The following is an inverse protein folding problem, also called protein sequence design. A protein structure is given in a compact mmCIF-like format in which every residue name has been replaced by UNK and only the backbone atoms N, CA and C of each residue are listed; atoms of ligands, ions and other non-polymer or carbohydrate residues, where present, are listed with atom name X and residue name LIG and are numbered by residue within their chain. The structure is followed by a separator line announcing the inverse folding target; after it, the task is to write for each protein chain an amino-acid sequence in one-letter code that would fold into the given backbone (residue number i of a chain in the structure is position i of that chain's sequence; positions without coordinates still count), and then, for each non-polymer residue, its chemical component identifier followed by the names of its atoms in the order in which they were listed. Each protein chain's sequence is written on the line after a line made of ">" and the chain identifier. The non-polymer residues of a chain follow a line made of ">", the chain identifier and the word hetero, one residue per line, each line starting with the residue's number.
data_IF_928894953288
#
_entry.id   IF_928894953288
#
_cell.length_a   1.000
_cell.length_b   1.000
_cell.length_c   1.000
_cell.angle_alpha   90.00
_cell.angle_beta   90.00
_cell.angle_gamma   90.00
#
_symmetry.space_group_name_H-M   'P 1'
#
loop_
_entity.id
_entity.type
_entity.pdbx_description
1 polymer ?
#
# COMPACT_ATOMS: atom_id res chain seq x y z
N UNK A 1 -2.80 -5.52 4.37
CA UNK A 1 -1.59 -5.57 4.56
C UNK A 1 -0.57 -4.58 4.49
N UNK A 2 0.37 -4.20 5.13
CA UNK A 2 1.38 -3.33 4.85
C UNK A 2 2.17 -3.34 3.22
N UNK A 3 2.93 -3.65 2.81
CA UNK A 3 3.54 -4.45 1.09
C UNK A 3 2.59 -4.89 1.01
N UNK A 4 2.79 -6.29 0.16
CA UNK A 4 2.35 -6.72 -1.23
C UNK A 4 2.18 -8.10 -0.54
N UNK A 5 1.57 -8.54 -2.15
CA UNK A 5 1.98 -10.66 -2.22
C UNK A 5 3.21 -10.93 -2.22
N UNK A 6 2.85 -12.14 -1.64
CA UNK A 6 4.34 -13.10 -1.88
C UNK A 6 3.67 -14.68 -2.88
N UNK A 7 4.91 -15.02 -3.47
CA UNK A 7 4.75 -15.94 -4.16
C UNK A 7 4.15 -17.66 -3.39
N UNK A 8 4.68 -17.47 -2.23
CA UNK A 8 3.91 -17.99 -1.27
C UNK A 8 2.88 -18.21 -0.98
N UNK A 9 1.90 -17.49 -1.01
CA UNK A 9 -0.04 -17.21 -1.29
C UNK A 9 -0.38 -17.70 -3.00
N UNK A 10 0.66 -17.73 -3.47
CA UNK A 10 0.11 -18.82 -4.80
C UNK A 10 -0.04 -20.67 -4.67
N UNK A 11 0.62 -21.01 -3.70
CA UNK A 11 0.74 -21.95 -3.61
C UNK A 11 0.39 -22.54 -2.14
N UNK A 12 0.07 -21.48 -1.39
CA UNK A 12 -0.63 -21.90 -0.10
C UNK A 12 -2.33 -22.41 -0.36
N UNK A 13 -2.50 -23.35 0.78
CA UNK A 13 -3.91 -23.71 0.43
C UNK A 13 -5.29 -22.94 1.15
N UNK A 14 -4.74 -22.05 1.58
CA UNK A 14 -5.40 -21.34 2.90
C UNK A 14 -4.51 -20.03 3.28
N UNK A 15 -5.35 -19.63 3.62
CA UNK A 15 -4.70 -17.74 4.88
C UNK A 15 -3.91 -18.85 6.15
N UNK A 16 -3.99 -20.02 6.61
CA UNK A 16 -2.77 -19.90 7.92
C UNK A 16 -1.66 -20.02 7.22
N UNK A 17 -0.78 -20.11 6.29
CA UNK A 17 0.34 -19.81 5.55
C UNK A 17 0.88 -18.63 6.57
N UNK A 18 0.07 -17.51 6.92
CA UNK A 18 0.67 -16.43 7.31
C UNK A 18 0.48 -16.66 8.96
N UNK A 19 0.23 -17.87 9.82
CA UNK A 19 0.30 -18.24 11.42
C UNK A 19 1.48 -18.78 11.56
N UNK A 20 1.86 -19.39 10.24
CA UNK A 20 3.44 -20.10 9.99
C UNK A 20 4.63 -18.67 10.76
N UNK A 21 4.21 -17.60 10.36
CA UNK A 21 5.59 -16.63 10.10
C UNK A 21 5.82 -16.36 12.00
N UNK A 22 6.72 -17.21 12.74
CA UNK A 22 7.38 -17.27 13.70
C UNK A 22 7.70 -15.62 13.93
N UNK A 23 7.24 -15.11 15.34
CA UNK A 23 7.23 -13.91 16.16
C UNK A 23 8.19 -14.35 17.52
N UNK A 24 8.94 -13.76 17.68
CA UNK A 24 9.53 -12.42 16.73
C UNK A 24 10.61 -12.90 15.79
N UNK A 25 11.06 -12.58 14.46
CA UNK A 25 11.60 -12.46 13.73
C UNK A 25 12.73 -12.26 13.70
N UNK A 26 13.50 -13.19 12.93
CA UNK A 26 15.04 -13.32 13.61
C UNK A 26 15.88 -12.01 13.45
N UNK A 27 16.48 -11.52 14.17
CA UNK A 27 16.93 -10.35 14.67
C UNK A 27 17.77 -9.58 13.34
N UNK A 28 18.09 -10.26 12.13
CA UNK A 28 19.06 -9.95 11.30
C UNK A 28 18.65 -9.64 10.00
N UNK A 29 17.69 -10.39 9.49
CA UNK A 29 17.26 -10.59 7.76
C UNK A 29 15.81 -10.57 7.67
N UNK A 30 15.05 -9.58 7.40
CA UNK A 30 13.68 -9.27 6.46
C UNK A 30 14.29 -10.39 5.04
N UNK A 31 15.51 -9.90 4.90
CA UNK A 31 15.91 -10.39 3.44
C UNK A 31 16.31 -11.93 3.61
N UNK A 32 16.22 -12.52 4.64
CA UNK A 32 17.27 -13.95 4.85
C UNK A 32 16.56 -15.18 4.05
N UNK A 33 17.00 -16.19 3.18
CA UNK A 33 16.76 -17.24 3.35
C UNK A 33 15.41 -17.73 4.45
N UNK A 34 14.35 -17.59 4.27
CA UNK A 34 12.96 -18.72 5.39
C UNK A 34 12.17 -17.59 5.54
N UNK A 35 12.30 -15.71 5.66
CA UNK A 35 11.35 -15.08 5.80
C UNK A 35 10.78 -14.09 4.78
N UNK A 36 10.91 -14.81 3.41
CA UNK A 36 10.49 -14.30 1.89
C UNK A 36 8.68 -13.72 1.88
N UNK A 37 7.98 -14.25 2.93
CA UNK A 37 6.96 -14.35 3.01
C UNK A 37 6.48 -12.80 3.71
N UNK A 38 6.92 -12.58 5.12
CA UNK A 38 6.53 -11.79 6.08
C UNK A 38 7.41 -10.30 5.13
N UNK A 39 8.55 -10.73 4.35
CA UNK A 39 8.83 -9.68 3.70
C UNK A 39 8.41 -8.91 2.57
N UNK A 40 7.84 -9.67 2.14
CA UNK A 40 6.56 -9.18 0.60
C UNK A 40 6.02 -8.46 1.47
N UNK A 41 4.95 -9.59 2.17
CA UNK A 41 3.82 -8.89 2.85
C UNK A 41 4.05 -6.85 3.94
N UNK A 42 5.27 -6.97 3.40
CA UNK A 42 5.67 -5.77 4.40
C UNK A 42 6.44 -5.34 3.31
N UNK A 43 6.88 -5.33 1.94
CA UNK A 43 7.95 -4.79 1.27
C UNK A 43 7.52 -4.94 -0.17
N UNK A 44 6.89 -5.14 -0.51
CA UNK A 44 5.82 -5.90 -2.09
C UNK A 44 5.13 -4.81 -2.32
N UNK A 45 5.20 -4.54 -3.98
CA UNK A 45 4.78 -3.69 -4.68
C UNK A 45 4.17 -3.88 -5.81
N UNK A 46 2.97 -3.58 -6.36
CA UNK A 46 1.96 -3.96 -7.55
C UNK A 46 2.94 -3.11 -8.71
N UNK A 47 2.69 -3.43 -9.69
CA UNK A 47 3.29 -2.62 -11.08
C UNK A 47 2.44 -3.24 -12.01
N UNK A 48 2.18 -2.09 -12.63
CA UNK A 48 1.03 -2.71 -13.98
C UNK A 48 2.00 -3.42 -15.49
N UNK A 49 3.24 -3.19 -15.29
CA UNK A 49 4.26 -3.33 -16.29
C UNK A 49 5.22 -5.22 -15.26
N UNK A 50 4.36 -5.79 -14.53
CA UNK A 50 5.01 -6.69 -14.41
C UNK A 50 3.41 -7.93 -14.38
N UNK A 51 3.88 -9.17 -14.97
CA UNK A 51 3.03 -9.83 -15.12
C UNK A 51 2.72 -10.66 -13.94
N UNK A 52 3.44 -10.94 -13.39
CA UNK A 52 3.13 -12.26 -12.13
C UNK A 52 4.04 -11.48 -11.25
N UNK A 53 5.42 -11.71 -10.86
CA UNK A 53 6.73 -11.28 -9.82
C UNK A 53 7.56 -11.08 -10.77
N UNK A 54 8.02 -9.73 -10.04
CA UNK A 54 9.48 -9.61 -10.96
C UNK A 54 10.89 -10.05 -10.25
N UNK A 55 11.65 -10.54 -10.22
CA UNK A 55 12.80 -10.97 -10.26
C UNK A 55 13.38 -10.41 -8.54
N UNK A 56 13.33 -8.67 -8.84
CA UNK A 56 13.54 -7.48 -7.56
C UNK A 56 12.32 -6.80 -7.55
N UNK A 57 12.28 -5.53 -6.41
CA UNK A 57 12.08 -4.84 -6.55
C UNK A 57 13.00 -3.69 -6.91
N UNK A 58 12.63 -2.35 -7.67
CA UNK A 58 13.19 -1.22 -7.08
C UNK A 58 13.80 -0.73 -6.24
N UNK A 59 13.22 -1.03 -4.77
CA UNK A 59 13.17 -0.40 -3.79
C UNK A 59 14.85 -1.32 -2.78
N UNK A 60 15.05 -2.06 -4.03
CA UNK A 60 15.89 -2.92 -2.76
C UNK A 60 15.58 -4.30 -1.93
N UNK A 61 14.39 -4.35 -1.68
CA UNK A 61 13.73 -5.22 -0.63
C UNK A 61 12.33 -5.65 -1.26
N UNK A 62 12.13 -6.85 -1.02
CA UNK A 62 10.94 -7.33 -1.68
C UNK A 62 10.84 -7.29 -3.10
N UNK A 63 9.49 -8.03 -3.51
CA UNK A 63 8.81 -8.14 -5.39
C UNK A 63 8.29 -6.95 -5.71
N UNK A 64 8.11 -6.78 -6.82
CA UNK A 64 6.86 -6.24 -7.28
C UNK A 64 5.85 -7.57 -8.20
N UNK A 65 5.08 -7.06 -8.32
CA UNK A 65 3.68 -7.49 -8.47
C UNK A 65 2.84 -7.58 -9.60
N UNK A 66 2.26 -7.81 -10.89
CA UNK A 66 1.27 -8.07 -11.75
C UNK A 66 -0.22 -8.05 -11.17
N UNK A 67 -1.29 -7.45 -12.22
CA UNK A 67 -2.52 -8.08 -12.06
C UNK A 67 -3.05 -9.62 -12.25
N UNK A 68 -1.68 -10.53 -12.87
CA UNK A 68 -2.39 -11.78 -13.03
C UNK A 68 -1.99 -12.40 -11.47
N UNK A 69 -1.25 -11.71 -10.28
CA UNK A 69 -1.49 -12.50 -9.00
C UNK A 69 -1.93 -11.56 -8.03
N UNK A 70 -2.65 -10.72 -8.13
CA UNK A 70 -3.70 -10.14 -7.47
C UNK A 70 -5.26 -10.84 -7.80
N UNK A 71 -5.42 -11.35 -9.55
CA UNK A 71 -6.20 -12.14 -9.76
C UNK A 71 -6.13 -13.42 -8.93
N UNK A 72 -4.87 -14.14 -9.23
CA UNK A 72 -4.86 -15.49 -9.04
C UNK A 72 -5.10 -15.37 -7.00
N UNK A 73 -4.85 -14.90 -6.55
CA UNK A 73 -4.42 -14.98 -4.71
C UNK A 73 -5.89 -14.58 -3.97
N UNK A 74 -7.01 -13.45 -5.00
CA UNK A 74 -8.30 -12.98 -4.85
C UNK A 74 -9.37 -14.44 -4.86
N UNK A 75 -8.95 -15.43 -6.16
CA UNK A 75 -9.60 -16.88 -6.24
C UNK A 75 -9.44 -17.54 -5.53
N UNK A 76 -8.03 -17.81 -5.73
CA UNK A 76 -7.27 -18.65 -4.63
C UNK A 76 -8.13 -18.80 -3.13
N UNK A 77 -8.25 -17.53 -2.59
CA UNK A 77 -8.89 -17.45 -0.87
C UNK A 77 -10.37 -16.62 -0.70
N UNK A 78 -10.80 -16.58 -2.37
CA UNK A 78 -12.33 -16.33 -2.25
C UNK A 78 -12.34 -14.82 -1.27
N UNK A 79 -11.46 -14.04 -1.89
CA UNK A 79 -11.73 -12.98 -1.13
C UNK A 79 -11.85 -11.81 -2.32
N UNK A 80 -12.99 -10.89 -2.01
CA UNK A 80 -12.85 -8.95 -3.25
C UNK A 80 -11.88 -8.34 -3.11
N UNK A 81 -11.34 -8.10 -2.38
CA UNK A 81 -10.04 -7.05 -2.07
C UNK A 81 -8.81 -6.88 -1.23
N UNK A 82 -8.23 -6.98 -1.93
CA UNK A 82 -6.96 -6.39 -1.45
C UNK A 82 -6.26 -5.20 -0.82
N UNK A 83 -6.23 -4.80 0.23
CA UNK A 83 -5.77 -3.11 0.75
C UNK A 83 -4.65 -3.05 1.18
N UNK A 84 -4.03 -2.25 0.58
CA UNK A 84 -2.52 -1.82 1.21
C UNK A 84 -1.91 -0.76 1.25
N UNK A 85 -0.73 -0.30 1.73
CA UNK A 85 -0.58 1.00 1.88
C UNK A 85 0.62 1.34 1.42
N UNK A 86 2.14 2.16 1.89
CA UNK A 86 3.66 2.05 1.20
C UNK A 86 3.95 2.83 0.65
N UNK A 87 2.84 2.65 -0.46
CA UNK A 87 3.29 3.49 -1.65
C UNK A 87 2.76 5.11 -1.57
N UNK A 88 3.16 6.17 -1.81
CA UNK A 88 2.41 7.25 -1.82
C UNK A 88 1.58 8.00 -3.27
N UNK A 89 0.59 7.93 -3.03
CA UNK A 89 -0.80 8.09 -3.95
C UNK A 89 -1.36 9.42 -3.94
N UNK A 90 -1.60 10.38 -4.91
CA UNK A 90 -1.97 11.15 -4.81
C UNK A 90 -3.12 11.66 -4.15
N UNK A 91 -4.32 10.99 -4.25
CA UNK A 91 -5.55 11.52 -3.79
C UNK A 91 -5.69 10.34 -2.25
N UNK A 92 -4.65 10.56 -1.85
CA UNK A 92 -4.72 9.31 -0.49
C UNK A 92 -5.09 7.98 -0.63
N UNK A 93 -5.58 8.10 -1.95
CA UNK A 93 -6.32 6.47 -2.02
C UNK A 93 -6.28 6.06 -4.08
N UNK A 94 -5.53 4.67 -4.32
CA UNK A 94 -5.73 4.18 -5.85
C UNK A 94 -6.20 2.86 -5.99
N UNK A 95 -6.74 2.95 -6.72
CA UNK A 95 -7.09 1.49 -7.46
C UNK A 95 -5.79 0.84 -8.50
N UNK A 96 -5.95 -0.23 -8.19
CA UNK A 96 -4.74 -0.81 -9.24
C UNK A 96 -4.56 -0.63 -10.51
N UNK A 97 -4.09 0.28 -11.38
CA UNK A 97 -4.48 0.24 -12.89
C UNK A 97 -5.39 1.36 -12.78
N UNK A 98 -5.63 2.33 -12.08
CA UNK A 98 -7.02 3.06 -12.08
C UNK A 98 -8.00 2.43 -12.13
N UNK A 99 -8.43 0.73 -11.88
CA UNK A 99 -9.65 0.26 -12.55
C UNK A 99 -9.87 -0.26 -11.24
N UNK A 100 -11.36 0.07 -11.00
CA UNK A 100 -12.01 -0.65 -9.54
C UNK A 100 -12.69 -2.01 -9.56
N UNK A 101 -12.55 -2.34 -10.94
CA UNK A 101 -12.36 -4.20 -10.80
C UNK A 101 -10.80 -4.84 -10.94
N UNK A 102 -9.52 -4.09 -10.53
CA UNK A 102 -8.42 -4.29 -10.33
C UNK A 102 -8.54 -5.41 -8.66
N UNK A 103 -9.35 -4.85 -7.87
CA UNK A 103 -9.15 -5.42 -6.77
C UNK A 103 -8.18 -5.65 -6.24
N UNK A 104 -7.88 -4.22 -6.07
CA UNK A 104 -6.36 -3.95 -5.29
C UNK A 104 -6.51 -2.48 -5.07
N UNK A 105 -5.96 -2.04 -3.81
CA UNK A 105 -6.53 -0.62 -3.40
C UNK A 105 -5.34 -0.39 -2.67
N UNK A 106 -4.42 0.60 -2.74
CA UNK A 106 -3.31 1.24 -2.28
C UNK A 106 -3.78 2.52 -1.27
N UNK A 107 -3.81 2.27 0.11
CA UNK A 107 -4.23 3.94 1.11
C UNK A 107 -2.81 4.45 1.75
N UNK A 108 -3.10 5.86 1.58
CA UNK A 108 -1.57 6.53 1.78
C UNK A 108 -2.35 7.41 2.76
N UNK A 109 -2.29 7.57 4.26
CA UNK A 109 -2.55 8.43 5.17
C UNK A 109 -2.34 10.02 5.53
N UNK A 110 -1.03 9.68 5.12
CA UNK A 110 0.26 10.79 5.52
C UNK A 110 0.09 12.15 4.42
N UNK A 111 -0.90 13.21 4.79
CA UNK A 111 -1.19 14.12 3.92
C UNK A 111 0.47 15.18 3.53
N UNK A 112 0.68 15.72 2.80
CA UNK A 112 1.95 16.52 2.28
C UNK A 112 3.14 15.57 2.94
N UNK A 113 3.18 14.28 2.48
CA UNK A 113 3.71 13.49 2.60
C UNK A 113 5.44 14.14 2.55
N UNK A 114 6.25 14.04 3.23
CA UNK A 114 7.64 14.47 3.84
C UNK A 114 8.00 16.07 3.66
N UNK A 115 7.13 16.82 3.63
CA UNK A 115 7.41 17.82 2.91
C UNK A 115 7.25 18.21 1.81
N UNK A 116 7.22 17.51 0.42
CA UNK A 116 7.74 16.77 -0.33
C UNK A 116 6.57 16.58 -1.80
N UNK A 117 5.20 15.98 -1.39
CA UNK A 117 4.93 15.64 -2.08
C UNK A 117 3.39 16.69 -1.75
N UNK A 118 3.10 16.47 -2.87
CA UNK A 118 1.31 16.96 -2.58
C UNK A 118 0.31 16.28 -2.64
N UNK A 119 0.52 15.20 -2.50
CA UNK A 119 -0.17 13.95 -2.01
C UNK A 119 -1.26 14.27 -0.72
N UNK A 120 -2.72 13.95 -1.13
CA UNK A 120 -3.74 14.00 0.34
C UNK A 120 -3.67 12.47 0.84
N UNK A 121 -3.85 12.94 2.01
CA UNK A 121 -4.39 11.50 2.77
C UNK A 121 -5.59 10.54 2.57
N UNK A 122 -5.69 9.97 2.60
CA UNK A 122 -7.05 9.02 2.74
C UNK A 122 -7.02 7.76 3.72
N UNK A 123 -8.86 8.43 4.42
CA UNK A 123 -8.91 6.65 4.92
C UNK A 123 -10.25 6.01 3.89
N UNK A 124 -9.95 4.52 4.09
CA UNK A 124 -11.55 3.69 3.93
C UNK A 124 -12.21 3.20 4.66
N UNK A 125 -13.32 3.65 4.41
CA UNK A 125 -14.49 2.94 4.90
C UNK A 125 -14.82 1.75 4.28
N UNK A 126 -15.49 0.68 5.21
CA UNK A 126 -16.07 -0.38 4.59
C UNK A 126 -17.34 -0.34 5.67
N UNK A 127 -18.51 -0.62 5.02
CA UNK A 127 -19.89 -0.47 5.19
C UNK A 127 -20.43 -1.64 5.70
N UNK A 128 -21.28 -1.92 6.17
CA UNK A 128 -21.75 -3.24 6.57
C UNK A 128 -22.50 -4.32 5.47
N UNK A 129 -22.96 -3.50 4.39
CA UNK A 129 -22.89 -4.06 2.85
C UNK A 129 -21.83 -4.09 2.28
N UNK A 130 -20.71 -4.68 2.50
CA UNK A 130 -19.22 -4.58 2.07
C UNK A 130 -19.19 -2.88 1.15
N UNK A 131 -20.13 -2.11 1.05
CA UNK A 131 -19.87 -1.15 0.18
C UNK A 131 -18.71 0.04 0.62
N UNK A 132 -17.67 0.27 -0.14
CA UNK A 132 -16.40 0.90 0.08
C UNK A 132 -16.49 2.65 -0.07
N UNK A 133 -15.94 3.20 0.80
CA UNK A 133 -16.03 4.87 0.32
C UNK A 133 -14.63 5.66 1.03
N UNK A 134 -14.24 6.40 0.41
CA UNK A 134 -12.85 6.97 0.77
C UNK A 134 -13.63 8.65 1.73
N UNK A 135 -12.86 8.79 2.80
CA UNK A 135 -12.75 10.08 3.31
C UNK A 135 -11.02 10.41 2.86
N UNK A 136 -11.31 12.10 2.53
CA UNK A 136 -9.75 12.34 1.82
C UNK A 136 -9.51 14.04 2.65
N UNK A 137 -8.57 13.78 3.05
CA UNK A 137 -8.03 14.89 3.80
C UNK A 137 -6.70 15.38 2.96
N UNK A 138 -6.99 16.57 2.35
CA UNK A 138 -6.15 17.93 1.56
C UNK A 138 -4.99 18.42 2.92
N UNK A 139 -3.59 18.24 1.79
CA UNK A 139 -2.86 19.04 2.69
C UNK A 139 -2.97 20.25 3.18
N UNK A 140 -2.68 20.70 4.06
CA UNK A 140 -3.11 22.32 4.83
C UNK A 140 -1.76 23.14 4.69
N UNK A 141 -1.29 23.01 3.78
CA UNK A 141 -0.28 24.46 3.09
C UNK A 141 -0.45 25.78 3.64
N UNK A 142 0.69 26.23 4.91
CA UNK A 142 0.63 27.04 5.74
C UNK A 142 0.78 28.13 4.53
N UNK A 143 -0.18 29.20 4.47
CA UNK A 143 0.20 30.39 4.07
C UNK A 143 1.09 31.12 5.16
N UNK A 144 2.12 31.23 4.14
CA UNK A 144 3.50 32.56 4.98
C UNK A 144 3.06 33.85 4.43
N UNK A 145 1.23 34.38 4.84
CA UNK A 145 1.21 35.52 5.13
C UNK A 145 0.59 36.46 6.38
N UNK A 146 1.87 35.73 7.30
CA UNK A 146 2.40 36.71 8.84
C UNK A 146 3.58 37.68 8.18
N UNK A 147 3.45 38.24 7.23
CA UNK A 147 4.25 39.34 7.44
C UNK A 147 3.68 41.04 6.59
N UNK A 148 2.81 41.22 7.03
CA UNK A 148 2.44 43.09 6.53
C UNK A 148 1.67 43.52 7.33
N UNK A 149 1.60 43.62 8.96
CA UNK A 149 1.18 44.51 9.53
C UNK A 149 1.40 45.91 9.15
N UNK A 150 0.55 46.50 8.51
CA UNK A 150 0.86 48.34 8.54
C UNK A 150 1.26 48.78 9.92
N UNK A 151 3.01 49.41 9.58
CA UNK A 151 2.84 50.37 10.80
C UNK A 151 1.79 51.50 10.26
N UNK A 152 0.88 52.02 10.24
CA UNK A 152 0.44 53.15 11.18
C UNK A 152 1.15 53.95 11.88
N UNK A 153 1.78 54.72 10.88
CA UNK A 153 2.63 56.06 11.59
C UNK A 153 1.27 56.82 12.49
N UNK A 154 1.15 57.28 13.63
CA UNK A 154 1.32 58.30 14.31
C UNK A 154 2.54 58.69 14.97
#
# INVERSE_FOLDING_TARGET
>A
MHGGLSPGLLEAKSLDILDKISRPLPDNRISADGNQLATDLLWADPDINVRLFSSSNRRGIGRMFGQEVIDRVRQRFGIDLIVRAHQVVLDGHEFFNDDASSGLITLFTAPHYCGQYDNSGAIMRVAKDMGVSFKVFKPQLQNNNSSRRSKRSE
#
